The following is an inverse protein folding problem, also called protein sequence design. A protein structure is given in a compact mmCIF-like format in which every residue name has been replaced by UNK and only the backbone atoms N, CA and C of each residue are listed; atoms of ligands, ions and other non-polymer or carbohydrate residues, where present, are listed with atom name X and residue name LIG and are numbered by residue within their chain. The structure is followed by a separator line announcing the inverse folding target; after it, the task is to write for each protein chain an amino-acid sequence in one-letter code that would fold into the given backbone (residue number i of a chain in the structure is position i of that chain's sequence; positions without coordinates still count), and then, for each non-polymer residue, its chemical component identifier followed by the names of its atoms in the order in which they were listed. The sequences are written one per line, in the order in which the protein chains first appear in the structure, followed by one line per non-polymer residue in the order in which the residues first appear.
data_IF_686290694136
#
_entry.id   IF_686290694136
#
_cell.length_a   1.000
_cell.length_b   1.000
_cell.length_c   1.000
_cell.angle_alpha   90.00
_cell.angle_beta   90.00
_cell.angle_gamma   90.00
#
_symmetry.space_group_name_H-M   'P 1'
#
loop_
_entity.id
_entity.type
_entity.pdbx_description
1 polymer ?
#
# COMPACT_ATOMS: atom_id res chain seq x y z
N UNK A 1 24.72 1.53 -44.06
CA UNK A 1 24.75 1.78 -42.67
C UNK A 1 24.67 2.37 -42.54
N UNK A 2 23.23 3.02 -41.73
CA UNK A 2 23.12 4.22 -41.12
C UNK A 2 23.39 3.86 -39.56
N UNK A 3 23.68 4.08 -38.50
CA UNK A 3 23.80 4.06 -37.17
C UNK A 3 22.70 4.63 -36.85
N UNK A 4 21.74 3.77 -36.01
CA UNK A 4 20.81 4.39 -35.58
C UNK A 4 21.20 4.92 -34.07
N UNK A 5 20.96 6.17 -33.75
CA UNK A 5 21.10 7.38 -32.30
C UNK A 5 20.18 6.57 -31.42
N UNK A 6 20.95 5.68 -30.20
CA UNK A 6 20.00 5.20 -29.44
C UNK A 6 19.82 6.68 -28.91
N UNK A 7 18.71 6.87 -28.66
CA UNK A 7 18.34 8.33 -27.24
C UNK A 7 18.51 8.05 -26.50
N UNK A 8 19.56 8.12 -25.38
CA UNK A 8 19.27 7.46 -23.98
C UNK A 8 18.51 8.47 -23.46
N UNK A 9 17.09 7.56 -22.62
CA UNK A 9 16.22 8.31 -21.84
C UNK A 9 17.32 9.11 -20.61
N UNK A 10 17.47 10.51 -20.74
CA UNK A 10 17.94 11.39 -19.85
C UNK A 10 17.11 10.74 -18.48
N UNK A 11 17.18 10.27 -17.62
CA UNK A 11 16.42 10.15 -16.31
C UNK A 11 16.73 11.47 -15.72
N UNK A 12 16.29 13.03 -15.75
CA UNK A 12 16.06 13.80 -14.89
C UNK A 12 15.23 14.37 -13.76
N UNK A 13 15.92 13.32 -12.33
CA UNK A 13 15.56 13.61 -11.35
C UNK A 13 14.61 15.26 -11.25
N UNK A 14 13.23 14.71 -10.93
CA UNK A 14 11.85 15.48 -10.42
C UNK A 14 11.29 15.61 -9.12
N UNK A 15 11.57 16.52 -8.45
CA UNK A 15 10.93 16.30 -7.12
C UNK A 15 10.16 17.61 -7.07
N UNK A 16 9.41 17.36 -5.51
CA UNK A 16 8.36 18.61 -5.37
C UNK A 16 8.36 18.57 -3.73
N UNK A 17 8.29 19.14 -2.73
CA UNK A 17 8.05 19.18 -1.13
C UNK A 17 7.06 20.01 -1.38
N UNK A 18 6.66 19.81 0.04
CA UNK A 18 4.83 20.31 0.35
C UNK A 18 4.64 21.32 0.03
N UNK A 19 5.79 22.24 -0.34
CA UNK A 19 5.49 23.98 -0.19
C UNK A 19 6.44 24.44 -1.35
N UNK A 20 6.70 23.82 -2.66
CA UNK A 20 7.24 23.97 -3.72
C UNK A 20 6.27 24.25 -5.08
N UNK A 21 6.67 25.75 -5.34
CA UNK A 21 5.73 26.62 -6.28
C UNK A 21 5.73 25.75 -7.56
N UNK A 22 6.90 24.97 -7.88
CA UNK A 22 7.20 24.44 -8.98
C UNK A 22 8.37 23.37 -9.17
N UNK A 23 8.09 22.05 -10.04
CA UNK A 23 8.95 20.76 -9.97
C UNK A 23 10.21 21.24 -9.97
N UNK A 24 11.08 21.21 -9.12
CA UNK A 24 12.51 20.93 -8.91
C UNK A 24 13.47 19.83 -9.60
N UNK A 25 14.38 20.08 -10.52
CA UNK A 25 15.24 19.36 -11.58
C UNK A 25 16.58 19.73 -11.18
N UNK A 26 17.36 18.00 -10.75
CA UNK A 26 18.70 18.12 -10.46
C UNK A 26 19.83 17.12 -10.48
N UNK A 27 20.96 16.73 -10.27
CA UNK A 27 21.25 15.94 -9.56
C UNK A 27 21.49 15.74 -8.18
N UNK A 28 20.60 16.78 -7.27
CA UNK A 28 20.73 16.77 -6.10
C UNK A 28 21.01 15.66 -5.64
N UNK A 29 21.41 15.62 -4.19
CA UNK A 29 21.99 13.99 -3.16
C UNK A 29 20.33 13.98 -2.65
N UNK A 30 19.46 14.43 -2.98
CA UNK A 30 18.37 14.18 -2.11
C UNK A 30 17.28 13.53 -2.54
N UNK A 31 17.46 12.64 -3.64
CA UNK A 31 16.51 11.98 -4.52
C UNK A 31 17.36 11.25 -5.62
N UNK A 32 18.20 9.85 -5.41
CA UNK A 32 18.36 9.13 -6.33
C UNK A 32 16.96 8.35 -6.71
N UNK A 33 16.67 8.28 -7.89
CA UNK A 33 15.97 7.02 -8.80
C UNK A 33 17.22 6.20 -8.87
N UNK A 34 16.77 4.45 -8.31
CA UNK A 34 17.34 4.10 -8.74
C UNK A 34 18.03 3.69 -9.91
N UNK A 35 19.04 3.37 -10.38
CA UNK A 35 19.39 2.89 -11.79
C UNK A 35 18.05 2.18 -12.07
N UNK A 36 16.81 2.27 -13.06
CA UNK A 36 16.06 1.64 -13.78
C UNK A 36 16.92 0.30 -14.16
N UNK A 37 17.14 -1.19 -13.35
CA UNK A 37 17.44 -2.13 -13.46
C UNK A 37 16.00 -2.68 -14.23
N UNK A 38 16.38 -3.57 -15.43
CA UNK A 38 14.92 -4.32 -16.18
C UNK A 38 14.10 -5.61 -14.48
N UNK A 39 14.92 -5.05 -13.27
CA UNK A 39 14.15 -5.64 -12.38
C UNK A 39 12.72 -4.97 -11.82
N UNK A 40 11.83 -5.30 -11.91
CA UNK A 40 10.42 -5.19 -11.42
C UNK A 40 10.78 -4.70 -10.51
N UNK A 41 9.73 -3.77 -10.44
CA UNK A 41 10.00 -2.26 -9.29
C UNK A 41 9.67 -3.15 -7.75
N UNK A 42 9.56 -4.27 -7.99
CA UNK A 42 8.91 -5.02 -6.76
C UNK A 42 7.64 -4.60 -6.59
N UNK A 43 6.69 -4.07 -7.41
CA UNK A 43 5.66 -3.76 -7.05
C UNK A 43 4.23 -4.61 -7.35
N UNK A 44 4.19 -5.75 -8.86
CA UNK A 44 3.26 -6.67 -9.72
C UNK A 44 2.60 -7.73 -8.40
N UNK A 45 3.64 -8.36 -7.28
CA UNK A 45 2.84 -9.00 -6.34
C UNK A 45 1.82 -8.05 -5.95
N UNK A 46 1.51 -6.75 -5.29
CA UNK A 46 0.67 -5.65 -5.16
C UNK A 46 -0.56 -5.46 -6.10
N UNK A 47 -0.35 -5.96 -7.26
CA UNK A 47 -1.61 -5.94 -8.53
C UNK A 47 -2.08 -7.05 -8.35
N UNK A 48 -1.91 -8.16 -7.98
CA UNK A 48 -1.72 -9.43 -7.81
C UNK A 48 -3.16 -9.58 -6.67
N UNK A 49 -2.47 -8.90 -5.39
CA UNK A 49 -3.65 -8.99 -4.71
C UNK A 49 -4.90 -7.79 -4.72
N UNK A 50 -4.53 -6.77 -5.42
CA UNK A 50 -5.65 -5.83 -5.77
C UNK A 50 -6.89 -6.52 -6.60
N UNK A 51 -6.23 -7.34 -7.37
CA UNK A 51 -7.09 -8.10 -8.32
C UNK A 51 -7.90 -9.50 -7.64
N UNK A 52 -6.99 -10.00 -7.80
CA UNK A 52 -7.55 -11.53 -6.76
C UNK A 52 -8.95 -11.48 -5.56
N UNK A 53 -8.49 -10.11 -4.88
CA UNK A 53 -9.30 -9.54 -3.73
C UNK A 53 -10.15 -10.75 -2.81
N UNK A 54 -9.12 -11.58 -2.73
CA UNK A 54 -9.76 -12.72 -1.76
C UNK A 54 -9.33 -12.11 -0.22
N UNK A 55 -9.37 -12.53 0.29
CA UNK A 55 -9.26 -12.05 2.18
C UNK A 55 -7.90 -13.21 2.61
N UNK A 56 -8.14 -14.58 1.87
CA UNK A 56 -6.71 -15.39 2.04
C UNK A 56 -5.46 -14.91 1.44
N UNK A 57 -5.78 -14.56 0.39
CA UNK A 57 -4.26 -13.55 -0.57
C UNK A 57 -3.92 -12.70 0.38
N UNK A 58 -4.67 -11.89 0.86
CA UNK A 58 -4.25 -10.54 1.62
C UNK A 58 -3.43 -11.22 2.70
N UNK A 59 -4.29 -12.37 3.52
CA UNK A 59 -3.46 -13.08 4.77
C UNK A 59 -1.67 -13.83 4.30
N UNK A 60 -2.03 -14.36 3.40
CA UNK A 60 -0.93 -15.06 2.90
C UNK A 60 0.07 -14.11 2.21
N UNK A 61 -0.08 -12.89 1.72
CA UNK A 61 0.97 -12.15 1.75
C UNK A 61 1.35 -11.45 3.32
N UNK A 62 0.56 -11.02 3.92
CA UNK A 62 0.74 -10.49 5.06
C UNK A 62 2.21 -11.28 5.85
N UNK A 63 2.16 -12.48 5.73
CA UNK A 63 3.16 -13.40 6.47
C UNK A 63 4.35 -13.68 5.88
N UNK A 64 4.44 -12.60 4.75
CA UNK A 64 5.81 -12.71 3.82
C UNK A 64 6.50 -11.58 3.98
N UNK A 65 6.15 -10.74 5.17
CA UNK A 65 6.87 -9.67 5.48
C UNK A 65 7.90 -10.05 6.48
N UNK A 66 9.02 -10.33 6.86
CA UNK A 66 9.60 -10.81 7.54
C UNK A 66 9.45 -9.40 8.94
N UNK A 67 9.16 -8.54 8.52
CA UNK A 67 8.84 -7.45 9.54
C UNK A 67 7.79 -7.24 9.90
N UNK A 68 6.83 -8.27 9.98
CA UNK A 68 5.96 -7.87 10.09
C UNK A 68 5.15 -8.66 11.43
N UNK A 69 3.96 -8.53 12.39
CA UNK A 69 3.68 -8.86 13.72
C UNK A 69 2.52 -9.98 13.60
N UNK A 70 2.16 -10.97 14.51
CA UNK A 70 1.76 -12.59 14.20
C UNK A 70 0.79 -12.86 13.03
N UNK A 71 0.92 -14.05 12.75
CA UNK A 71 -0.08 -13.95 11.59
C UNK A 71 -1.71 -13.80 11.70
N UNK A 72 -2.37 -12.85 10.87
CA UNK A 72 -2.94 -11.87 10.65
C UNK A 72 -4.50 -13.23 10.59
N UNK A 73 -5.86 -12.97 11.47
CA UNK A 73 -6.82 -13.85 11.12
C UNK A 73 -7.77 -13.72 10.02
N UNK A 74 -8.07 -14.88 9.40
CA UNK A 74 -8.50 -14.73 8.20
C UNK A 74 -10.16 -14.03 8.48
N UNK A 75 -11.04 -14.67 9.54
CA UNK A 75 -12.31 -13.96 9.66
C UNK A 75 -12.32 -12.65 9.80
N UNK A 76 -11.77 -12.24 10.45
CA UNK A 76 -11.71 -10.56 10.57
C UNK A 76 -11.56 -9.61 9.32
N UNK A 77 -10.58 -10.12 8.33
CA UNK A 77 -10.04 -9.34 7.09
C UNK A 77 -11.44 -9.93 6.15
N UNK A 78 -12.14 -11.17 6.25
CA UNK A 78 -13.18 -11.39 5.52
C UNK A 78 -14.16 -10.55 5.78
N UNK A 79 -14.40 -10.36 7.20
CA UNK A 79 -15.85 -8.95 7.10
C UNK A 79 -15.26 -7.55 6.84
N UNK A 80 -14.29 -6.94 6.90
CA UNK A 80 -13.88 -6.13 6.04
C UNK A 80 -13.90 -6.47 4.16
N UNK A 81 -13.51 -7.52 4.00
CA UNK A 81 -13.64 -7.43 2.25
C UNK A 81 -14.98 -7.63 1.88
N UNK A 82 -16.25 -8.12 2.91
CA UNK A 82 -17.25 -8.21 1.91
C UNK A 82 -18.11 -6.84 1.15
N UNK A 83 -18.66 -7.32 -0.30
CA UNK A 83 -18.54 -5.53 -0.47
C UNK A 83 -20.38 -5.26 -0.81
N UNK A 84 -20.79 -5.49 -0.11
CA UNK A 84 -22.45 -5.93 0.08
C UNK A 84 -22.56 -5.01 1.57
N UNK A 85 -22.97 -3.25 1.35
CA UNK A 85 -23.31 -2.66 2.47
C UNK A 85 -22.22 -1.73 3.72
N UNK A 86 -21.92 -0.93 3.66
CA UNK A 86 -21.14 -0.41 5.01
C UNK A 86 -20.55 -2.15 6.06
N UNK A 87 -19.24 -2.59 5.29
CA UNK A 87 -19.47 -3.86 6.56
C UNK A 87 -18.54 -2.90 7.49
N UNK A 88 -19.95 -2.90 8.35
CA UNK A 88 -19.96 -2.06 9.93
C UNK A 88 -18.78 -2.54 11.11
N UNK A 89 -17.71 -1.78 11.01
CA UNK A 89 -16.72 -2.54 11.89
C UNK A 89 -16.98 -2.65 13.04
N UNK A 90 -17.31 -3.89 13.84
CA UNK A 90 -17.44 -4.25 15.11
C UNK A 90 -16.03 -4.49 16.31
N UNK A 91 -16.24 -3.62 16.83
CA UNK A 91 -15.57 -4.55 18.36
C UNK A 91 -14.89 -5.40 18.60
N UNK A 92 -15.43 -6.49 17.68
CA UNK A 92 -15.05 -8.01 17.49
C UNK A 92 -13.91 -8.44 16.61
N UNK A 93 -14.08 -7.21 15.56
CA UNK A 93 -13.32 -7.65 14.03
C UNK A 93 -12.55 -6.37 14.94
N UNK A 94 -11.91 -5.69 15.53
CA UNK A 94 -10.78 -4.57 15.93
C UNK A 94 -10.23 -5.52 16.91
N UNK A 95 -10.74 -6.16 18.07
CA UNK A 95 -10.20 -6.80 19.15
C UNK A 95 -9.41 -8.49 18.26
N UNK A 96 -10.14 -8.94 17.31
CA UNK A 96 -10.03 -9.95 16.50
C UNK A 96 -8.57 -9.47 15.75
N UNK A 97 -8.17 -8.72 15.10
CA UNK A 97 -7.08 -7.66 14.48
C UNK A 97 -6.42 -7.45 15.14
N UNK A 98 -6.63 -6.60 16.11
CA UNK A 98 -5.37 -6.62 17.42
C UNK A 98 -6.14 -6.47 18.80
N UNK A 99 -5.68 -7.58 19.33
CA UNK A 99 -6.19 -7.37 20.79
C UNK A 99 -6.35 -6.18 22.35
N UNK A 100 -5.28 -5.85 21.59
CA UNK A 100 -4.31 -4.66 22.70
C UNK A 100 -5.53 -3.39 22.52
N UNK A 101 -6.18 -2.85 21.16
CA UNK A 101 -6.82 -1.99 21.00
C UNK A 101 -8.42 -2.58 20.77
N UNK A 102 -8.98 -1.26 21.25
CA UNK A 102 -10.84 -1.30 21.35
C UNK A 102 -11.48 -0.89 20.01
N UNK A 103 -12.62 -0.72 19.39
CA UNK A 103 -13.60 0.24 18.73
C UNK A 103 -13.62 1.60 18.99
N UNK A 104 -13.18 1.65 20.09
CA UNK A 104 -13.19 3.07 21.11
C UNK A 104 -12.02 4.00 20.24
N UNK A 105 -10.80 3.41 20.28
CA UNK A 105 -9.66 3.99 19.99
C UNK A 105 -9.25 4.39 18.32
N UNK A 106 -10.03 3.35 17.59
CA UNK A 106 -10.37 3.42 16.18
C UNK A 106 -11.28 4.26 15.61
N UNK A 107 -12.58 4.45 16.42
CA UNK A 107 -13.88 4.73 15.96
C UNK A 107 -13.42 6.69 14.74
N UNK A 108 -12.61 7.40 15.43
CA UNK A 108 -12.29 8.70 14.35
C UNK A 108 -11.53 8.28 13.29
N UNK A 109 -10.59 7.34 13.04
CA UNK A 109 -10.42 6.92 11.70
C UNK A 109 -10.73 6.54 11.06
N UNK A 110 -12.15 5.40 11.40
CA UNK A 110 -12.71 4.73 11.01
C UNK A 110 -13.81 5.45 9.97
N UNK A 111 -14.28 6.59 10.69
CA UNK A 111 -15.06 7.15 10.18
C UNK A 111 -14.51 8.48 9.08
N UNK A 112 -13.37 8.38 9.21
CA UNK A 112 -12.34 9.40 8.11
C UNK A 112 -12.49 8.38 7.07
N UNK A 113 -11.79 6.96 6.75
CA UNK A 113 -11.85 6.20 5.67
C UNK A 113 -12.71 5.40 5.45
N UNK A 114 -14.09 5.79 6.26
CA UNK A 114 -15.64 5.73 5.37
C UNK A 114 -15.63 4.56 5.81
N UNK A 115 -15.59 3.63 6.93
CA UNK A 115 -15.94 2.60 7.39
C UNK A 115 -16.82 2.91 9.08
N UNK A 116 -18.06 3.00 9.09
CA UNK A 116 -18.76 3.58 9.92
C UNK A 116 -18.84 2.07 11.14
N UNK A 117 -18.42 2.44 12.41
CA UNK A 117 -18.40 1.94 13.56
C UNK A 117 -19.68 1.73 14.26
N UNK A 118 -20.03 0.20 14.56
CA UNK A 118 -21.34 0.53 15.20
C UNK A 118 -20.68 -0.15 16.92
#
# INVERSE_FOLDING_TARGET
MTKGSSRSCRTDNRWREAYDTSWRSGAGDGWRTGRSTDERDGSDWMFDLLIDRAPAAYVAWSATDDEQPPPVPVEPVAHIFTPSTPSTVTGDVVRGLYPEIGLRDVRADLREIGYPPE
#
